data_IF_025557189863
#
_entry.id   IF_025557189863
#
_cell.length_a   1.000
_cell.length_b   1.000
_cell.length_c   1.000
_cell.angle_alpha   90.00
_cell.angle_beta   90.00
_cell.angle_gamma   90.00
#
_symmetry.space_group_name_H-M   'P 1'
#
loop_
_entity.id
_entity.type
_entity.pdbx_description
1 polymer ?
#
# COMPACT_ATOMS: atom_id res chain seq x y z
N UNK A 1 -6.28 10.57 0.53
CA UNK A 1 -6.35 9.00 1.07
C UNK A 1 -5.77 8.74 2.37
N UNK A 2 -6.35 8.33 3.52
CA UNK A 2 -6.18 7.98 4.75
C UNK A 2 -6.00 6.19 4.64
N UNK A 3 -4.95 5.95 5.22
CA UNK A 3 -4.39 4.49 5.18
C UNK A 3 -4.64 3.98 7.21
N UNK A 4 -5.56 3.28 7.08
CA UNK A 4 -5.98 2.74 8.43
C UNK A 4 -5.26 1.76 8.96
N UNK A 5 -4.67 0.69 7.91
CA UNK A 5 -4.30 -0.97 8.50
C UNK A 5 -3.80 -1.05 7.40
N UNK A 6 -2.00 -1.49 7.22
CA UNK A 6 -1.55 -2.23 6.69
C UNK A 6 -0.90 -3.53 6.76
N UNK A 7 -0.76 -4.57 6.13
CA UNK A 7 -0.09 -5.84 6.51
C UNK A 7 0.19 -6.62 5.05
N UNK A 8 1.50 -7.52 6.00
CA UNK A 8 1.67 -8.38 4.71
C UNK A 8 0.41 -9.77 4.68
N UNK A 9 0.46 -10.38 3.42
CA UNK A 9 -0.20 -12.03 3.64
C UNK A 9 0.83 -12.67 2.59
N UNK A 10 0.22 -13.83 2.50
CA UNK A 10 1.15 -15.09 1.44
C UNK A 10 0.89 -14.56 0.37
N UNK A 11 -0.03 -13.91 0.23
CA UNK A 11 -0.47 -13.64 -1.86
C UNK A 11 -0.15 -12.35 -2.06
N UNK A 12 0.51 -11.43 -0.91
CA UNK A 12 0.46 -9.87 -1.22
C UNK A 12 0.75 -8.91 -0.07
N UNK A 13 0.13 -7.90 -0.08
CA UNK A 13 0.63 -6.63 0.62
C UNK A 13 -1.04 -5.82 0.92
N UNK A 14 -1.55 -6.31 1.70
CA UNK A 14 -2.84 -5.55 1.82
C UNK A 14 -2.76 -4.12 2.79
N UNK A 15 -3.93 -3.36 1.90
CA UNK A 15 -3.73 -1.88 2.82
C UNK A 15 -5.05 -1.50 3.15
N UNK A 16 -5.86 -1.20 3.92
CA UNK A 16 -7.03 -0.49 4.37
C UNK A 16 -7.38 0.65 4.11
N UNK A 17 -7.98 1.17 3.48
CA UNK A 17 -8.07 2.88 3.17
C UNK A 17 -9.34 3.47 2.93
N UNK A 18 -9.27 4.44 3.10
CA UNK A 18 -10.73 5.26 3.21
C UNK A 18 -11.81 5.35 1.99
N UNK A 19 -10.39 5.10 0.53
CA UNK A 19 -11.01 5.38 -0.55
C UNK A 19 -10.18 4.83 -1.82
N UNK A 20 -10.50 3.80 -2.86
CA UNK A 20 -9.77 2.94 -3.59
C UNK A 20 -9.63 3.47 -5.14
N UNK A 21 -8.81 4.16 -4.48
CA UNK A 21 -7.95 5.39 -5.84
C UNK A 21 -6.55 5.29 -6.07
N UNK A 22 -5.96 5.28 -7.58
CA UNK A 22 -4.70 5.59 -7.40
C UNK A 22 -3.72 6.39 -6.88
N UNK A 23 -2.78 6.06 -5.76
CA UNK A 23 -1.99 6.97 -4.85
C UNK A 23 -0.85 6.91 -5.28
N UNK A 24 0.18 7.66 -4.77
CA UNK A 24 1.36 7.55 -4.44
C UNK A 24 2.14 7.65 -2.84
N UNK A 25 3.09 7.03 -2.65
CA UNK A 25 3.75 6.44 -1.31
C UNK A 25 4.90 6.98 -1.40
N UNK A 26 5.85 7.44 -0.80
CA UNK A 26 7.25 7.27 -0.29
C UNK A 26 7.61 6.12 0.34
N UNK A 27 8.10 5.15 -0.22
CA UNK A 27 8.90 3.88 0.52
C UNK A 27 9.64 4.10 1.24
N UNK A 28 10.95 5.08 0.68
CA UNK A 28 12.18 5.82 1.44
C UNK A 28 13.11 6.15 0.31
N UNK A 29 14.25 7.12 1.57
CA UNK A 29 14.56 8.10 0.87
C UNK A 29 15.19 6.89 -0.64
N UNK A 30 15.88 6.26 -0.23
CA UNK A 30 16.33 5.37 -1.35
C UNK A 30 15.80 4.84 -2.16
N UNK A 31 14.41 4.38 -2.37
CA UNK A 31 13.34 3.66 -2.65
C UNK A 31 12.63 4.83 -3.76
N UNK A 32 12.81 6.02 -3.53
CA UNK A 32 11.93 6.98 -3.80
C UNK A 32 10.63 6.87 -3.22
N UNK A 33 9.50 7.46 -4.38
CA UNK A 33 8.32 7.33 -4.61
C UNK A 33 7.62 6.57 -5.98
N UNK A 34 6.85 5.60 -5.24
CA UNK A 34 6.11 4.42 -6.23
C UNK A 34 4.67 4.67 -6.17
N UNK A 35 4.12 4.56 -7.19
CA UNK A 35 2.86 4.90 -7.68
C UNK A 35 1.82 3.55 -8.10
N UNK A 36 1.13 3.30 -7.18
CA UNK A 36 0.04 2.68 -6.98
C UNK A 36 -1.00 2.62 -7.93
N UNK A 37 -1.21 2.04 -9.21
CA UNK A 37 -2.34 1.63 -9.49
C UNK A 37 -3.52 1.09 -9.34
N UNK A 38 -5.10 1.14 -9.73
CA UNK A 38 -5.89 0.28 -9.42
C UNK A 38 -6.11 -0.46 -10.09
N UNK A 39 -6.02 -1.71 -10.67
CA UNK A 39 -6.62 -2.81 -11.38
C UNK A 39 -8.01 -3.28 -11.33
N UNK A 40 -8.41 -3.56 -10.46
CA UNK A 40 -9.73 -3.78 -10.75
C UNK A 40 -10.47 -3.95 -9.12
N UNK A 41 -11.77 -4.04 -8.81
CA UNK A 41 -12.32 -4.28 -7.66
C UNK A 41 -12.64 -5.88 -7.16
N UNK A 42 -11.83 -6.10 -6.02
CA UNK A 42 -12.62 -7.53 -5.52
C UNK A 42 -13.63 -7.60 -4.07
N UNK A 43 -14.37 -8.66 -4.49
CA UNK A 43 -15.06 -8.89 -3.32
C UNK A 43 -14.22 -9.80 -1.88
N UNK A 44 -14.24 -8.44 -0.92
CA UNK A 44 -13.48 -9.48 -0.19
C UNK A 44 -13.98 -9.41 1.04
N UNK A 45 -13.89 -10.32 2.19
CA UNK A 45 -14.84 -11.21 3.40
C UNK A 45 -15.38 -9.80 4.18
N UNK A 46 -14.54 -8.65 3.96
CA UNK A 46 -15.16 -7.66 5.06
C UNK A 46 -15.28 -6.36 4.02
N UNK A 47 -15.67 -6.84 3.08
CA UNK A 47 -16.52 -5.53 2.26
C UNK A 47 -15.76 -5.38 0.58
N UNK A 48 -15.40 -3.97 0.14
CA UNK A 48 -14.32 -3.60 -1.05
C UNK A 48 -13.35 -3.73 -0.58
N UNK A 49 -12.45 -4.40 -1.20
CA UNK A 49 -11.04 -4.47 -1.75
C UNK A 49 -10.39 -4.25 -3.22
N UNK A 50 -9.55 -3.71 -3.42
CA UNK A 50 -8.99 -3.49 -4.82
C UNK A 50 -7.77 -3.88 -5.14
N UNK A 51 -7.43 -4.26 -6.05
CA UNK A 51 -6.14 -4.81 -6.24
C UNK A 51 -5.45 -3.50 -6.98
N UNK A 52 -4.29 -3.33 -6.24
CA UNK A 52 -3.00 -2.46 -7.16
C UNK A 52 -2.06 -2.91 -7.53
N UNK A 53 -1.18 -2.54 -8.51
CA UNK A 53 0.16 -2.60 -8.74
C UNK A 53 1.02 -1.56 -9.20
N UNK A 54 2.30 -1.48 -9.16
CA UNK A 54 3.29 -0.69 -8.72
C UNK A 54 3.32 0.24 -10.39
N UNK A 55 3.00 1.29 -11.11
CA UNK A 55 2.83 1.07 -12.41
C UNK A 55 4.54 2.25 -12.48
N UNK A 56 4.63 3.08 -11.38
CA UNK A 56 5.80 4.12 -11.78
C UNK A 56 6.54 4.26 -10.27
N UNK A 57 8.11 4.27 -10.74
CA UNK A 57 8.80 4.98 -9.81
C UNK A 57 9.80 5.83 -9.87
N UNK A 58 9.65 6.78 -9.04
CA UNK A 58 10.29 8.47 -8.98
C UNK A 58 11.57 8.68 -8.00
N UNK A 59 12.38 9.17 -8.29
CA UNK A 59 13.23 9.56 -7.19
C UNK A 59 12.59 10.40 -5.98
N UNK A 60 13.57 10.06 -4.80
CA UNK A 60 12.85 10.54 -3.18
C UNK A 60 12.95 12.34 -3.51
N UNK A 61 14.32 12.94 -4.21
CA UNK A 61 14.33 14.10 -4.28
C UNK A 61 13.62 15.03 -5.20
N UNK A 62 12.77 14.20 -6.13
CA UNK A 62 11.92 14.75 -7.12
C UNK A 62 10.78 15.24 -5.77
N UNK A 63 10.08 16.54 -6.69
CA UNK A 63 9.03 17.36 -6.00
C UNK A 63 7.26 15.78 -5.86
N UNK A 64 6.98 16.03 -4.57
CA UNK A 64 6.23 15.06 -4.22
C UNK A 64 5.01 15.18 -5.26
N UNK A 65 4.73 13.95 -5.39
CA UNK A 65 3.81 13.39 -6.89
C UNK A 65 2.35 13.75 -6.05
N UNK A 66 1.29 13.82 -6.81
CA UNK A 66 -0.27 14.21 -6.78
C UNK A 66 -0.84 12.53 -6.88
N UNK A 67 -2.02 12.11 -6.23
CA UNK A 67 -1.87 12.77 -4.52
C UNK A 67 -1.07 11.97 -4.02
N UNK A 68 -0.09 12.10 -2.73
CA UNK A 68 0.65 11.59 -2.09
C UNK A 68 -0.66 11.13 -0.92
N UNK A 69 -0.46 10.01 -0.54
CA UNK A 69 -0.84 9.41 0.80
C UNK A 69 -0.05 9.32 1.87
N UNK A 70 0.03 9.92 2.92
CA UNK A 70 0.52 9.78 4.19
C UNK A 70 0.01 8.82 5.11
N UNK A 71 0.69 7.55 5.16
CA UNK A 71 0.78 6.56 6.07
C UNK A 71 0.93 6.55 7.86
N UNK A 72 0.71 8.14 8.07
CA UNK A 72 1.02 8.27 9.74
C UNK A 72 -0.24 7.41 10.39
N UNK A 73 0.45 6.79 11.22
CA UNK A 73 -0.56 5.72 12.27
C UNK A 73 -0.82 4.85 11.58
N UNK A 74 -0.52 4.55 10.77
CA UNK A 74 -0.81 2.71 10.34
C UNK A 74 -0.61 1.74 10.97
N UNK A 75 -1.70 1.16 11.50
CA UNK A 75 -0.96 0.03 12.43
C UNK A 75 -0.56 -1.27 11.77
N UNK A 76 0.52 -1.71 11.87
CA UNK A 76 1.33 -2.79 10.99
C UNK A 76 1.33 -3.92 11.95
N UNK A 77 0.13 -4.47 11.40
CA UNK A 77 0.47 -5.68 11.87
C UNK A 77 1.21 -6.93 11.86
N UNK A 78 2.36 -6.56 12.57
CA UNK A 78 3.63 -7.25 12.68
C UNK A 78 3.66 -8.54 13.05
N UNK A 79 3.02 -8.85 13.19
CA UNK A 79 2.88 -10.80 14.25
C UNK A 79 2.39 -11.09 12.32
N UNK A 80 1.23 -11.04 12.66
CA UNK A 80 0.71 -11.51 10.85
C UNK A 80 1.91 -11.36 10.03
N UNK A 81 2.63 -10.24 9.61
CA UNK A 81 3.46 -10.70 8.81
C UNK A 81 4.90 -11.14 8.97
N UNK A 82 4.86 -11.78 10.31
CA UNK A 82 6.06 -12.60 10.58
C UNK A 82 5.45 -14.10 10.20
N UNK A 83 4.16 -14.06 10.52
CA UNK A 83 3.81 -15.50 10.09
C UNK A 83 3.79 -15.70 8.86
N UNK A 84 3.76 -14.98 7.85
CA UNK A 84 3.77 -14.78 6.36
C UNK A 84 5.77 -15.32 5.93
N UNK A 85 6.34 -14.87 6.58
CA UNK A 85 7.82 -15.50 6.63
C UNK A 85 8.59 -16.74 7.10
N UNK A 86 7.24 -17.70 8.11
CA UNK A 86 7.68 -19.09 8.32
C UNK A 86 6.99 -20.00 7.06
N UNK A 87 6.90 -19.45 5.98
CA UNK A 87 5.72 -20.39 5.31
C UNK A 87 6.40 -20.61 4.10
N UNK A 88 8.01 -20.14 3.78
CA UNK A 88 8.53 -19.96 2.80
C UNK A 88 9.95 -21.12 3.02
#
# INVERSE_FOLDING_TARGET
MKIFSAYFHQNGFIVQAEKNEDFWVLLSRSLGWEKFCKIDDMEAITGRASRFESREIRLANEPAPYPVISGSNVLWHLLKACEVLKTT
#
